data_IF_732471120271
#
_entry.id   IF_732471120271
#
_cell.length_a   1.000
_cell.length_b   1.000
_cell.length_c   1.000
_cell.angle_alpha   90.00
_cell.angle_beta   90.00
_cell.angle_gamma   90.00
#
_symmetry.space_group_name_H-M   'P 1'
#
loop_
_entity.id
_entity.type
_entity.pdbx_description
1 polymer ?
#
# COMPACT_ATOMS: atom_id res chain seq x y z
N UNK A 1 97.01 -5.34 36.42
CA UNK A 1 96.74 -6.28 37.31
C UNK A 1 95.42 -5.45 38.29
N UNK A 2 94.41 -5.99 37.78
CA UNK A 2 93.75 -6.12 39.12
C UNK A 2 91.97 -5.90 38.43
N UNK A 3 91.59 -7.32 38.57
CA UNK A 3 90.20 -8.42 38.74
C UNK A 3 89.09 -7.83 38.11
N UNK A 4 88.86 -8.86 37.59
CA UNK A 4 87.56 -9.39 36.26
C UNK A 4 86.57 -9.30 37.49
N UNK A 5 84.76 -8.84 37.38
CA UNK A 5 83.94 -9.56 38.42
C UNK A 5 83.05 -9.85 36.49
N UNK A 6 82.09 -10.91 36.50
CA UNK A 6 81.40 -11.18 35.18
C UNK A 6 79.94 -11.18 36.05
N UNK A 7 79.05 -11.56 34.88
CA UNK A 7 77.30 -11.98 35.09
C UNK A 7 76.88 -10.73 34.73
N UNK A 8 75.52 -11.12 33.87
CA UNK A 8 74.69 -12.06 33.56
C UNK A 8 73.42 -11.54 32.48
N UNK A 9 73.64 -12.84 31.48
CA UNK A 9 72.65 -13.07 30.48
C UNK A 9 70.78 -11.89 30.74
N UNK A 10 70.27 -11.21 29.31
CA UNK A 10 68.95 -11.67 28.88
C UNK A 10 69.12 -11.39 27.93
N UNK A 11 68.59 -11.70 26.77
CA UNK A 11 68.30 -12.25 25.50
C UNK A 11 66.81 -11.48 25.28
N UNK A 12 66.46 -10.69 23.82
CA UNK A 12 65.27 -10.48 23.93
C UNK A 12 64.96 -10.30 22.34
N UNK A 13 64.62 -10.93 21.97
CA UNK A 13 64.11 -11.10 20.11
C UNK A 13 62.98 -10.45 20.33
N UNK A 14 62.77 -9.43 19.03
CA UNK A 14 61.48 -8.95 18.46
C UNK A 14 61.58 -8.65 17.20
N UNK A 15 60.55 -9.62 16.71
CA UNK A 15 60.47 -9.75 15.79
C UNK A 15 60.13 -8.07 14.91
N UNK A 16 60.26 -7.75 13.73
CA UNK A 16 58.92 -6.08 13.04
C UNK A 16 59.43 -7.14 11.61
N UNK A 17 58.07 -8.06 11.46
CA UNK A 17 57.62 -8.60 10.42
C UNK A 17 56.75 -7.69 9.39
N UNK A 18 56.39 -7.29 8.86
CA UNK A 18 55.13 -6.53 7.47
C UNK A 18 53.75 -6.74 8.20
N UNK A 19 53.12 -5.37 8.13
CA UNK A 19 51.41 -5.45 7.88
C UNK A 19 51.37 -4.56 6.85
N UNK A 20 50.98 -4.68 5.65
CA UNK A 20 50.49 -3.62 4.68
C UNK A 20 49.33 -4.33 4.18
N UNK A 21 48.50 -4.33 5.13
CA UNK A 21 46.89 -5.04 4.58
C UNK A 21 46.73 -4.15 3.63
N UNK A 22 46.62 -3.73 2.69
CA UNK A 22 45.75 -2.78 1.42
C UNK A 22 44.39 -3.74 1.52
N UNK A 23 43.30 -3.28 2.12
CA UNK A 23 41.84 -3.20 2.87
C UNK A 23 41.57 -2.69 1.33
N UNK A 24 41.13 -3.39 0.26
CA UNK A 24 40.14 -3.35 -1.05
C UNK A 24 39.36 -3.70 -0.10
N UNK A 25 38.72 -2.65 0.24
CA UNK A 25 36.67 -2.76 0.25
C UNK A 25 36.45 -2.12 -1.28
N UNK A 26 36.36 -3.01 -1.68
CA UNK A 26 34.94 -3.01 -2.69
C UNK A 26 34.01 -2.25 -2.52
N UNK A 27 33.75 -0.71 -2.39
CA UNK A 27 32.53 -0.20 -2.29
C UNK A 27 30.90 -0.70 -3.11
N UNK A 28 30.77 -1.98 -2.47
CA UNK A 28 29.66 -2.17 -3.55
C UNK A 28 28.45 -0.69 -3.18
N UNK A 29 28.06 0.19 -3.74
CA UNK A 29 27.32 0.73 -3.47
C UNK A 29 26.09 0.30 -2.58
N UNK A 30 25.70 0.85 -1.27
CA UNK A 30 24.55 0.12 -0.58
C UNK A 30 23.12 0.82 -1.27
N UNK A 31 22.84 0.00 -2.21
CA UNK A 31 21.56 1.08 -2.59
C UNK A 31 20.72 1.31 -1.51
N UNK A 32 19.80 1.86 -1.27
CA UNK A 32 19.18 2.71 0.18
C UNK A 32 18.13 0.97 -0.49
N UNK A 33 17.80 -0.12 0.54
CA UNK A 33 16.76 -0.81 -0.16
C UNK A 33 15.41 0.53 0.31
N UNK A 34 14.29 -0.04 -0.96
CA UNK A 34 13.21 0.62 -0.89
C UNK A 34 11.85 -0.05 -0.67
N UNK A 35 10.88 0.82 0.28
CA UNK A 35 9.61 0.00 1.01
C UNK A 35 8.61 1.25 0.66
N UNK A 36 7.63 0.20 0.76
CA UNK A 36 6.38 1.23 0.80
C UNK A 36 6.25 1.85 2.03
N UNK A 37 5.13 3.10 2.03
CA UNK A 37 5.53 3.54 3.86
C UNK A 37 4.80 3.21 4.77
N UNK A 38 4.00 2.30 4.57
CA UNK A 38 3.48 1.16 5.45
C UNK A 38 4.22 -0.26 5.98
N UNK A 39 5.46 -0.56 5.03
CA UNK A 39 6.42 -1.39 4.91
C UNK A 39 6.00 -2.68 4.22
N UNK A 40 5.02 -2.73 3.23
CA UNK A 40 3.58 -3.94 3.07
C UNK A 40 4.01 -3.90 1.85
N UNK A 41 4.25 -2.85 0.72
CA UNK A 41 4.45 -3.30 -1.05
C UNK A 41 5.84 -3.83 -0.85
N UNK A 42 5.46 -4.88 -2.03
CA UNK A 42 6.70 -5.32 -2.72
C UNK A 42 7.37 -4.26 -3.82
N UNK A 43 8.62 -3.58 -3.62
CA UNK A 43 9.29 -3.22 -4.65
C UNK A 43 10.28 -3.95 -5.45
N UNK A 44 10.51 -5.10 -5.13
CA UNK A 44 11.53 -5.93 -6.17
C UNK A 44 10.91 -5.90 -7.35
N UNK A 45 10.40 -5.84 -8.15
CA UNK A 45 10.04 -5.61 -9.16
C UNK A 45 9.68 -3.93 -9.93
N UNK A 46 9.18 -4.26 -10.97
CA UNK A 46 8.46 -2.71 -12.29
C UNK A 46 7.06 -2.42 -10.97
N UNK A 47 7.27 -1.12 -11.25
CA UNK A 47 6.34 -0.26 -11.03
C UNK A 47 5.33 -0.14 -12.20
N UNK A 48 4.26 -0.51 -12.05
CA UNK A 48 3.19 -1.27 -12.68
C UNK A 48 2.21 0.02 -13.61
N UNK A 49 2.20 1.17 -12.44
CA UNK A 49 1.98 3.04 -13.05
C UNK A 49 3.02 3.76 -13.89
N UNK A 50 4.05 3.31 -13.96
CA UNK A 50 5.38 4.29 -14.66
C UNK A 50 6.19 2.91 -16.01
N UNK A 51 5.82 1.72 -15.65
CA UNK A 51 6.41 0.78 -15.98
C UNK A 51 8.02 0.78 -16.23
N UNK A 52 8.64 1.28 -15.31
CA UNK A 52 10.03 1.45 -14.90
C UNK A 52 10.36 0.77 -12.89
N UNK A 53 11.56 0.59 -12.80
CA UNK A 53 11.88 0.29 -11.76
C UNK A 53 11.48 0.72 -10.59
N UNK A 54 10.75 0.35 -9.62
CA UNK A 54 10.50 1.22 -8.22
C UNK A 54 11.99 2.12 -7.54
N UNK A 55 10.87 3.84 -7.19
CA UNK A 55 11.83 4.66 -7.02
C UNK A 55 11.46 5.59 -5.92
N UNK A 56 12.38 5.92 -5.07
CA UNK A 56 11.86 6.80 -3.77
C UNK A 56 10.53 7.94 -4.25
N UNK A 57 9.79 8.02 -3.72
CA UNK A 57 8.53 9.39 -4.13
C UNK A 57 7.82 8.67 -5.15
N UNK A 58 7.73 7.34 -5.96
CA UNK A 58 6.59 6.46 -6.54
C UNK A 58 5.69 6.54 -5.80
N UNK A 59 4.29 6.75 -6.19
CA UNK A 59 2.91 6.30 -5.49
C UNK A 59 2.20 5.07 -5.73
N UNK A 60 1.57 4.84 -4.30
CA UNK A 60 1.14 3.55 -4.99
C UNK A 60 -0.56 3.49 -3.83
N UNK A 61 -1.46 3.00 -4.17
CA UNK A 61 -2.80 2.35 -2.73
C UNK A 61 -2.74 1.06 -2.61
N UNK A 62 -3.17 0.81 -1.29
CA UNK A 62 -4.11 -0.29 -1.25
C UNK A 62 -5.71 -0.25 -1.20
N UNK A 63 -5.99 -1.91 -1.36
CA UNK A 63 -7.40 -1.77 -1.37
C UNK A 63 -7.77 -3.08 -0.63
N UNK A 64 -9.00 -2.89 0.06
CA UNK A 64 -9.75 -4.50 0.60
C UNK A 64 -10.84 -4.72 0.00
N UNK A 65 -11.29 -5.61 1.02
CA UNK A 65 -12.82 -5.85 1.07
C UNK A 65 -13.32 -5.73 2.77
N UNK A 66 -13.86 -5.78 3.24
CA UNK A 66 -13.75 -5.46 5.09
C UNK A 66 -14.62 -6.74 5.57
N UNK A 67 -14.23 -6.93 6.52
CA UNK A 67 -14.46 -8.27 7.06
C UNK A 67 -15.78 -8.19 8.04
N UNK A 68 -16.00 -7.31 7.93
CA UNK A 68 -17.51 -7.19 8.61
C UNK A 68 -18.40 -6.76 7.46
N UNK A 69 -19.82 -6.95 7.43
CA UNK A 69 -20.59 -6.48 7.07
C UNK A 69 -21.34 -5.10 7.27
N UNK A 70 -21.95 -4.51 6.51
CA UNK A 70 -22.59 -3.17 6.64
C UNK A 70 -23.81 -2.59 5.99
N UNK A 71 -24.73 -2.06 6.70
CA UNK A 71 -26.07 -1.61 5.80
C UNK A 71 -26.05 -0.31 4.67
N UNK A 72 -26.28 -0.51 3.87
CA UNK A 72 -26.66 0.85 2.57
C UNK A 72 -27.50 1.84 3.45
N UNK A 73 -27.97 1.92 4.29
CA UNK A 73 -29.02 3.10 4.89
C UNK A 73 -29.03 4.41 4.86
N UNK A 74 -27.59 4.70 4.64
CA UNK A 74 -27.08 6.50 4.75
C UNK A 74 -27.04 7.00 3.49
N UNK A 75 -27.62 8.08 3.41
CA UNK A 75 -27.67 8.94 2.37
C UNK A 75 -25.70 9.48 2.21
N UNK A 76 -25.52 9.55 3.31
CA UNK A 76 -24.22 10.33 3.54
C UNK A 76 -22.81 9.49 3.03
N UNK A 77 -22.38 9.53 2.31
CA UNK A 77 -21.06 9.08 2.35
C UNK A 77 -19.98 8.83 3.33
N UNK A 78 -19.64 9.46 4.17
CA UNK A 78 -18.96 9.63 5.17
C UNK A 78 -19.36 9.15 5.86
N UNK A 79 -20.64 8.41 6.13
CA UNK A 79 -20.85 7.27 6.95
C UNK A 79 -20.40 5.94 6.55
N UNK A 80 -19.72 6.00 5.39
CA UNK A 80 -19.51 4.57 5.34
C UNK A 80 -17.80 4.74 4.58
N UNK A 81 -17.25 5.88 4.44
CA UNK A 81 -16.16 6.14 4.58
C UNK A 81 -15.29 5.42 6.22
N UNK A 82 -15.85 6.27 7.00
CA UNK A 82 -15.95 6.20 8.67
C UNK A 82 -15.78 4.70 9.00
N UNK A 83 -16.41 3.90 8.47
CA UNK A 83 -16.60 2.38 8.27
C UNK A 83 -15.65 1.98 8.09
N UNK A 84 -15.17 2.31 7.22
CA UNK A 84 -13.68 1.61 6.38
C UNK A 84 -12.76 1.64 6.93
N UNK A 85 -12.29 3.54 7.44
CA UNK A 85 -11.28 3.87 8.59
C UNK A 85 -11.46 3.08 9.57
N UNK A 86 -12.42 2.48 10.46
CA UNK A 86 -12.19 2.28 11.43
C UNK A 86 -12.12 0.59 11.54
N UNK A 87 -12.30 -0.14 9.97
CA UNK A 87 -11.33 -1.37 9.90
C UNK A 87 -10.33 -1.04 10.01
N UNK A 88 -9.64 -0.08 8.95
CA UNK A 88 -8.65 -0.07 8.93
C UNK A 88 -7.28 0.16 10.87
N UNK A 89 -8.21 1.02 11.10
CA UNK A 89 -7.63 1.40 12.65
C UNK A 89 -7.43 0.21 13.71
N UNK A 90 -8.73 -0.82 13.37
CA UNK A 90 -8.49 -2.02 14.18
C UNK A 90 -7.94 -3.47 13.72
N UNK A 91 -7.00 -3.01 11.91
CA UNK A 91 -6.29 -3.99 11.53
C UNK A 91 -4.99 -4.38 12.26
N UNK A 92 -4.83 -5.77 12.03
CA UNK A 92 -3.24 -6.25 12.57
C UNK A 92 -2.09 -6.00 11.84
N UNK A 93 -2.51 -5.42 10.89
CA UNK A 93 -1.52 -4.77 9.56
C UNK A 93 -1.32 -3.34 9.66
N UNK A 94 -1.39 -2.74 10.86
CA UNK A 94 -1.38 -1.28 11.22
C UNK A 94 -1.55 -0.45 10.06
N UNK A 95 -2.38 -0.25 9.34
CA UNK A 95 -3.06 0.33 7.99
C UNK A 95 -3.32 2.04 8.26
N UNK A 96 -4.12 2.00 9.25
CA UNK A 96 -4.97 3.08 10.12
C UNK A 96 -4.59 4.67 10.07
N UNK A 97 -5.25 5.10 11.06
CA UNK A 97 -4.77 6.61 11.12
C UNK A 97 -3.71 6.81 11.85
N UNK A 98 -3.20 5.86 12.67
CA UNK A 98 -2.54 5.77 13.83
C UNK A 98 -1.06 5.58 12.84
N UNK A 99 -1.00 5.44 11.84
CA UNK A 99 0.05 5.48 10.52
C UNK A 99 0.04 6.65 9.70
N UNK A 100 -1.42 7.49 9.90
CA UNK A 100 -1.70 8.38 9.15
C UNK A 100 -2.39 8.31 7.83
N UNK A 101 -2.97 7.10 7.69
CA UNK A 101 -3.24 6.82 6.57
C UNK A 101 -4.79 6.54 6.72
N UNK A 102 -5.49 7.58 5.38
CA UNK A 102 -6.96 7.63 5.37
C UNK A 102 -7.52 6.15 4.71
N UNK A 103 -8.90 5.84 5.05
CA UNK A 103 -9.69 5.15 3.73
C UNK A 103 -10.89 5.32 3.81
N UNK A 104 -11.36 5.49 2.53
CA UNK A 104 -13.03 5.46 1.85
C UNK A 104 -13.31 4.46 1.00
N UNK A 105 -14.18 4.11 1.02
CA UNK A 105 -15.26 3.21 0.57
C UNK A 105 -15.10 3.14 -1.32
N UNK A 106 -14.59 2.28 -2.09
CA UNK A 106 -15.31 1.96 -3.79
C UNK A 106 -16.73 1.94 -3.32
N UNK A 107 -17.21 3.04 -3.19
CA UNK A 107 -18.79 3.08 -3.51
C UNK A 107 -19.68 4.41 -3.84
N UNK A 108 -20.78 4.37 -4.22
CA UNK A 108 -21.90 5.82 -4.56
C UNK A 108 -22.75 5.89 -3.89
N UNK A 109 -23.14 7.11 -3.49
CA UNK A 109 -24.00 7.70 -2.89
C UNK A 109 -24.97 8.46 -4.06
N UNK A 110 -26.26 8.84 -3.45
CA UNK A 110 -26.79 9.23 -5.36
C UNK A 110 -26.71 10.86 -5.96
N UNK A 111 -25.49 10.53 -4.43
CA UNK A 111 -24.81 12.48 -4.71
C UNK A 111 -23.33 12.54 -4.93
N UNK A 112 -22.54 11.61 -4.94
CA UNK A 112 -21.22 11.01 -4.51
C UNK A 112 -20.66 9.97 -5.28
N UNK A 113 -20.02 9.93 -6.62
CA UNK A 113 -19.60 9.17 -7.30
C UNK A 113 -18.50 8.30 -6.61
N UNK A 114 -17.80 6.91 -6.63
CA UNK A 114 -16.89 6.52 -5.65
C UNK A 114 -15.64 6.45 -6.58
N UNK A 115 -15.66 7.46 -7.68
CA UNK A 115 -14.26 7.69 -8.27
C UNK A 115 -14.07 8.82 -7.70
N UNK A 116 -14.51 9.44 -7.38
CA UNK A 116 -14.86 10.87 -6.63
C UNK A 116 -13.92 10.85 -4.65
N UNK A 117 -15.11 9.82 -4.78
CA UNK A 117 -14.93 9.51 -3.04
C UNK A 117 -13.92 9.15 -2.48
N UNK A 118 -12.99 8.51 -3.99
CA UNK A 118 -11.47 7.85 -3.34
C UNK A 118 -10.57 8.60 -4.10
N UNK A 119 -10.60 10.08 -5.01
CA UNK A 119 -9.84 10.75 -5.68
C UNK A 119 -8.88 9.82 -6.67
N UNK A 120 -9.76 9.06 -7.55
CA UNK A 120 -9.11 8.57 -8.77
C UNK A 120 -10.09 8.50 -9.87
N UNK A 121 -10.79 9.42 -9.87
CA UNK A 121 -11.13 10.09 -11.04
C UNK A 121 -10.27 10.32 -12.35
N UNK A 122 -10.17 9.56 -13.73
CA UNK A 122 -8.96 9.63 -14.86
C UNK A 122 -9.14 11.25 -15.23
N UNK A 123 -10.66 11.79 -15.02
CA UNK A 123 -10.65 12.84 -15.68
C UNK A 123 -9.85 13.97 -15.00
N UNK A 124 -10.27 14.27 -13.53
CA UNK A 124 -9.86 15.28 -12.61
C UNK A 124 -8.47 14.76 -11.87
N UNK A 125 -7.80 13.38 -11.68
CA UNK A 125 -7.05 13.20 -11.06
C UNK A 125 -5.68 12.75 -11.82
N UNK A 126 -5.66 12.74 -12.74
CA UNK A 126 -4.49 12.56 -13.65
C UNK A 126 -4.69 10.78 -13.90
N UNK A 127 -2.94 10.51 -14.30
CA UNK A 127 -3.17 8.90 -14.60
C UNK A 127 -3.33 8.37 -13.47
N UNK A 128 -3.08 8.65 -12.34
CA UNK A 128 -2.95 7.76 -10.91
C UNK A 128 -1.81 7.13 -11.12
N UNK A 129 -1.71 6.26 -9.83
CA UNK A 129 -0.78 5.31 -9.38
C UNK A 129 -1.48 3.49 -9.07
N UNK A 130 -0.61 2.72 -9.39
CA UNK A 130 -1.25 1.36 -9.17
C UNK A 130 -1.60 1.12 -7.92
N UNK A 131 -2.49 0.20 -7.58
CA UNK A 131 -3.48 -0.18 -7.14
C UNK A 131 -3.31 -1.74 -6.20
N UNK A 132 -3.18 -1.98 -5.21
CA UNK A 132 -2.81 -3.57 -4.71
C UNK A 132 -3.38 -3.66 -3.81
N UNK A 133 -4.10 -4.88 -3.18
CA UNK A 133 -4.38 -5.58 -2.48
C UNK A 133 -3.85 -5.30 -1.00
N UNK A 134 -3.93 -5.30 0.08
CA UNK A 134 -3.26 -5.37 1.64
C UNK A 134 -2.04 -6.63 1.86
N UNK A 135 -1.79 -7.23 0.90
CA UNK A 135 -0.33 -8.40 0.55
C UNK A 135 0.85 -7.73 0.13
N UNK A 136 0.28 -6.41 -0.23
CA UNK A 136 1.58 -5.60 -1.11
C UNK A 136 2.42 -6.06 -2.40
N UNK A 137 1.46 -7.23 -3.41
CA UNK A 137 1.92 -7.78 -3.75
C UNK A 137 0.95 -8.18 -5.08
N UNK A 138 -0.28 -8.33 -4.69
CA UNK A 138 -1.09 -8.61 -5.66
C UNK A 138 -1.48 -7.45 -6.51
N UNK A 139 -1.60 -7.29 -7.84
CA UNK A 139 -2.26 -5.87 -8.49
C UNK A 139 -3.29 -5.92 -8.59
N UNK A 140 -4.07 -4.64 -8.39
CA UNK A 140 -5.54 -4.86 -9.07
C UNK A 140 -5.92 -3.94 -10.17
N UNK A 141 -5.16 -3.08 -10.05
CA UNK A 141 -5.05 -2.26 -10.99
C UNK A 141 -3.70 -0.92 -11.48
N UNK A 142 -3.22 -0.94 -13.02
CA UNK A 142 -2.13 -0.26 -12.79
C UNK A 142 -1.73 1.34 -12.51
N UNK A 143 -3.53 1.99 -12.64
CA UNK A 143 -3.78 3.52 -12.54
C UNK A 143 -5.17 3.31 -12.71
N UNK A 144 -6.07 4.71 -12.50
CA UNK A 144 -7.25 5.11 -12.70
C UNK A 144 -7.88 4.85 -13.75
N UNK A 145 -7.59 5.23 -15.27
CA UNK A 145 -8.06 4.68 -16.10
C UNK A 145 -8.05 3.28 -15.77
N UNK A 146 -7.35 2.56 -15.62
CA UNK A 146 -7.51 0.92 -15.62
C UNK A 146 -8.51 0.23 -14.62
N UNK A 147 -8.39 0.98 -13.36
CA UNK A 147 -9.62 0.55 -12.12
C UNK A 147 -11.07 0.91 -12.95
N UNK A 148 -11.04 1.90 -13.50
CA UNK A 148 -12.81 2.16 -13.99
C UNK A 148 -12.87 1.54 -15.54
N UNK A 149 -12.17 1.31 -15.77
CA UNK A 149 -12.54 1.00 -17.66
C UNK A 149 -13.13 -0.66 -17.45
N UNK A 150 -13.75 -1.30 -16.80
CA UNK A 150 -15.01 -2.24 -16.85
C UNK A 150 -13.98 -3.34 -16.28
N UNK A 151 -12.87 -3.54 -16.17
CA UNK A 151 -12.16 -5.29 -15.46
C UNK A 151 -11.26 -4.69 -14.55
N UNK A 152 -10.84 -5.34 -13.96
CA UNK A 152 -9.53 -5.18 -12.60
C UNK A 152 -8.57 -6.57 -13.06
N UNK A 153 -7.36 -6.18 -12.53
CA UNK A 153 -6.26 -7.48 -13.05
C UNK A 153 -6.77 -9.04 -12.14
N UNK A 154 -6.72 -8.40 -10.43
CA UNK A 154 -7.34 -9.37 -9.96
C UNK A 154 -8.55 -9.31 -9.08
N UNK A 155 -8.98 -10.53 -8.39
CA UNK A 155 -9.97 -10.24 -7.61
C UNK A 155 -9.86 -9.51 -6.21
N UNK A 156 -10.82 -8.69 -5.61
CA UNK A 156 -10.49 -7.87 -4.64
C UNK A 156 -10.95 -8.77 -3.42
N UNK A 157 -10.28 -10.24 -2.99
CA UNK A 157 -10.60 -11.27 -2.41
C UNK A 157 -10.16 -10.94 -0.60
N UNK A 158 -9.19 -9.94 -0.49
CA UNK A 158 -8.50 -10.12 0.94
C UNK A 158 -9.21 -9.10 2.17
N UNK A 159 -9.41 -9.09 3.12
CA UNK A 159 -9.86 -8.04 4.19
C UNK A 159 -8.78 -7.05 4.81
N UNK A 160 -8.98 -6.37 5.60
CA UNK A 160 -7.93 -5.40 5.91
C UNK A 160 -7.21 -5.94 6.67
N UNK A 161 -6.95 -7.09 7.07
CA UNK A 161 -6.14 -7.87 7.79
C UNK A 161 -5.13 -8.84 7.09
N UNK A 162 -5.51 -9.14 5.69
CA UNK A 162 -4.65 -9.76 4.41
C UNK A 162 -5.61 -11.46 4.50
N UNK A 163 -7.01 -11.19 5.31
CA UNK A 163 -7.43 -13.04 4.89
C UNK A 163 -7.89 -13.11 3.95
N UNK A 164 -8.04 -14.05 3.10
CA UNK A 164 -9.22 -14.40 2.32
C UNK A 164 -10.56 -14.34 2.78
N UNK A 165 -11.26 -14.01 1.74
CA UNK A 165 -12.54 -14.00 1.74
C UNK A 165 -13.56 -14.43 0.40
N UNK A 166 -14.01 -15.56 0.98
CA UNK A 166 -14.85 -16.56 -0.11
C UNK A 166 -16.07 -14.95 -0.82
N UNK A 167 -15.79 -15.81 -2.53
CA UNK A 167 -16.51 -14.77 -3.33
C UNK A 167 -17.92 -14.57 -2.65
N UNK A 168 -18.38 -13.45 -2.16
CA UNK A 168 -19.89 -12.99 -2.43
C UNK A 168 -19.82 -11.58 -2.73
N UNK A 169 -21.15 -11.12 -2.21
CA UNK A 169 -21.50 -9.30 -3.48
C UNK A 169 -20.96 -8.65 -2.09
N UNK A 170 -20.64 -7.96 -2.56
CA UNK A 170 -20.17 -6.57 -1.73
C UNK A 170 -21.19 -5.30 -2.08
N UNK A 171 -21.29 -4.15 -1.12
CA UNK A 171 -22.55 -3.28 -1.62
C UNK A 171 -21.56 -2.06 -2.18
N UNK A 172 -21.64 -1.40 -3.33
CA UNK A 172 -21.18 -0.48 -3.77
C UNK A 172 -21.57 1.05 -4.62
N UNK A 173 -23.21 0.37 -4.94
CA UNK A 173 -24.06 1.46 -5.72
C UNK A 173 -23.41 2.49 -6.76
N UNK A 174 -22.04 1.52 -7.48
CA UNK A 174 -21.59 2.45 -8.20
C UNK A 174 -21.80 1.37 -9.61
N UNK A 175 -21.52 2.12 -11.02
CA UNK A 175 -21.27 1.90 -12.29
C UNK A 175 -20.17 1.49 -12.56
N UNK A 176 -19.78 0.66 -14.03
CA UNK A 176 -18.56 0.16 -14.35
C UNK A 176 -17.76 1.49 -14.64
N UNK A 177 -17.87 2.85 -14.46
CA UNK A 177 -16.86 3.73 -14.81
C UNK A 177 -16.55 4.78 -13.62
N UNK A 178 -16.36 4.06 -12.66
CA UNK A 178 -16.81 4.28 -10.69
C UNK A 178 -18.12 5.63 -10.95
N UNK A 179 -18.85 5.92 -11.65
CA UNK A 179 -19.61 6.96 -11.32
C UNK A 179 -21.06 6.10 -10.53
N UNK A 180 -22.19 7.26 -9.83
CA UNK A 180 -23.35 6.78 -9.18
C UNK A 180 -24.05 5.89 -10.26
N UNK A 181 -24.82 5.03 -9.57
CA UNK A 181 -25.91 3.91 -10.77
C UNK A 181 -27.19 5.08 -11.37
N UNK A 182 -26.87 6.13 -10.05
CA UNK A 182 -28.36 6.90 -10.57
C UNK A 182 -28.41 7.55 -11.65
N UNK A 183 -26.99 7.74 -12.31
CA UNK A 183 -26.83 8.47 -12.81
C UNK A 183 -27.41 8.18 -14.64
N UNK A 184 -27.27 6.13 -14.64
CA UNK A 184 -27.27 5.36 -15.61
C UNK A 184 -28.70 4.74 -15.45
N UNK A 185 -29.55 5.31 -14.93
CA UNK A 185 -31.07 5.45 -14.79
C UNK A 185 -31.29 4.21 -14.20
N UNK A 186 -30.26 3.48 -13.05
CA UNK A 186 -30.31 2.13 -12.41
C UNK A 186 -30.86 2.54 -11.38
N UNK A 187 -31.44 2.33 -10.41
CA UNK A 187 -31.55 2.69 -9.31
C UNK A 187 -31.02 1.96 -8.00
N UNK A 188 -30.41 2.45 -7.32
CA UNK A 188 -29.36 1.35 -6.08
C UNK A 188 -28.56 2.15 -5.69
N UNK A 189 -27.89 3.52 -5.85
CA UNK A 189 -26.92 4.21 -4.55
C UNK A 189 -27.30 3.70 -3.44
N UNK A 190 -26.14 3.87 -2.76
CA UNK A 190 -25.97 3.49 -1.27
C UNK A 190 -26.83 4.39 -0.47
N UNK A 191 -27.89 4.15 0.34
CA UNK A 191 -28.56 5.63 1.29
C UNK A 191 -30.00 5.62 0.14
N UNK A 192 -29.91 5.18 -0.88
CA UNK A 192 -31.19 5.27 -1.98
C UNK A 192 -32.70 4.59 -1.47
N UNK A 193 -33.67 5.51 -1.95
CA UNK A 193 -34.71 4.69 -1.67
C UNK A 193 -35.53 3.34 -2.22
N UNK A 194 -34.61 3.11 -3.29
CA UNK A 194 -34.81 2.34 -4.27
C UNK A 194 -34.87 0.02 -3.59
N UNK A 195 -35.47 -0.27 -4.39
CA UNK A 195 -36.04 -1.66 -3.78
C UNK A 195 -34.54 -3.14 -3.68
N UNK A 196 -33.62 -2.33 -4.84
CA UNK A 196 -32.28 -2.83 -4.73
C UNK A 196 -31.11 -2.00 -4.90
N UNK A 197 -30.35 -1.72 -3.92
CA UNK A 197 -28.77 -1.33 -4.01
C UNK A 197 -27.45 -2.02 -5.34
N UNK A 198 -26.50 -1.14 -5.79
CA UNK A 198 -25.71 -1.82 -6.53
C UNK A 198 -24.64 -2.37 -5.97
N UNK A 199 -24.16 -3.89 -6.38
CA UNK A 199 -23.59 -4.69 -5.71
C UNK A 199 -22.24 -4.98 -6.94
N UNK A 200 -20.95 -5.24 -5.99
CA UNK A 200 -19.94 -5.61 -6.08
C UNK A 200 -19.75 -7.11 -6.11
N UNK A 201 -18.79 -8.00 -6.75
CA UNK A 201 -18.32 -9.30 -6.17
C UNK A 201 -17.33 -9.62 -5.85
N UNK A 202 -16.55 -9.76 -4.99
CA UNK A 202 -14.81 -9.69 -4.53
C UNK A 202 -14.01 -10.80 -5.19
N UNK A 203 -14.75 -11.73 -5.77
CA UNK A 203 -14.13 -12.68 -6.83
C UNK A 203 -14.45 -12.72 -8.33
N UNK A 204 -15.01 -11.39 -8.49
CA UNK A 204 -14.59 -11.43 -9.71
C UNK A 204 -13.88 -9.86 -10.51
N UNK A 205 -13.32 -10.47 -11.82
CA UNK A 205 -12.65 -9.40 -12.63
C UNK A 205 -12.34 -8.69 -13.27
N UNK A 206 -13.80 -8.79 -14.39
CA UNK A 206 -14.50 -8.15 -15.06
C UNK A 206 -15.62 -7.20 -14.42
N UNK A 207 -16.76 -6.44 -15.30
CA UNK A 207 -17.73 -5.92 -14.68
C UNK A 207 -18.31 -5.62 -13.58
N UNK A 208 -18.31 -6.92 -13.13
CA UNK A 208 -18.86 -7.61 -12.08
C UNK A 208 -18.90 -7.12 -10.82
N UNK A 209 -17.00 -7.23 -10.85
CA UNK A 209 -16.01 -6.85 -9.54
C UNK A 209 -16.87 -5.51 -8.85
N UNK A 210 -17.81 -4.54 -9.73
CA UNK A 210 -18.22 -3.41 -9.15
C UNK A 210 -20.03 -3.36 -9.29
N UNK A 211 -19.94 -3.97 -10.48
CA UNK A 211 -21.71 -3.63 -10.96
C UNK A 211 -22.37 -4.80 -11.45
N UNK A 212 -23.72 -5.40 -10.54
CA UNK A 212 -24.24 -6.09 -10.77
C UNK A 212 -25.82 -5.56 -10.21
N UNK A 213 -26.38 -5.32 -11.10
CA UNK A 213 -28.08 -5.43 -10.48
C UNK A 213 -28.12 -6.64 -9.56
N UNK A 214 -28.74 -6.31 -7.82
CA UNK A 214 -29.10 -7.24 -7.43
C UNK A 214 -30.67 -6.82 -6.91
N UNK A 215 -31.13 -7.45 -7.17
CA UNK A 215 -32.62 -7.12 -6.77
C UNK A 215 -32.82 -7.50 -5.29
N UNK A 216 -31.75 -8.51 -4.40
CA UNK A 216 -32.16 -9.24 -3.08
C UNK A 216 -31.16 -8.35 -2.28
N UNK A 217 -30.53 -7.70 -3.15
CA UNK A 217 -29.51 -6.39 -1.64
C UNK A 217 -30.44 -4.84 -1.65
N UNK A 218 -31.76 -5.25 -0.83
CA UNK A 218 -32.27 -3.47 0.09
C UNK A 218 -31.01 -2.96 0.60
N UNK A 219 -31.34 -1.52 1.34
CA UNK A 219 -30.70 -0.85 2.11
C UNK A 219 -30.12 -1.21 3.12
N UNK A 220 -31.74 -2.49 3.92
CA UNK A 220 -31.33 -2.92 5.24
C UNK A 220 -30.23 -4.57 5.19
N UNK A 221 -29.91 -4.70 4.01
CA UNK A 221 -29.56 -6.22 3.54
C UNK A 221 -27.85 -5.63 4.02
N UNK A 222 -27.21 -6.57 5.34
CA UNK A 222 -25.50 -6.47 5.42
C UNK A 222 -25.07 -6.98 4.64
N UNK A 223 -24.18 -6.78 4.16
CA UNK A 223 -22.64 -7.07 2.84
C UNK A 223 -21.52 -6.40 3.46
N UNK A 224 -20.26 -7.02 3.08
CA UNK A 224 -18.68 -6.44 2.79
C UNK A 224 -19.16 -5.14 1.75
N UNK A 225 -18.16 -4.32 1.87
CA UNK A 225 -18.05 -3.29 0.99
C UNK A 225 -16.46 -3.03 0.95
N UNK A 226 -15.82 -2.76 -0.03
CA UNK A 226 -14.68 -1.92 -0.21
C UNK A 226 -14.03 -1.06 -0.18
N UNK A 227 -12.83 -1.27 0.44
CA UNK A 227 -12.51 0.20 0.81
C UNK A 227 -10.99 0.10 0.13
N UNK A 228 -10.57 1.83 -0.10
CA UNK A 228 -9.12 2.35 -0.70
C UNK A 228 -8.53 3.00 -0.13
N UNK A 229 -7.07 3.32 0.23
CA UNK A 229 -7.00 4.02 1.05
C UNK A 229 -6.27 5.89 -0.06
N UNK A 230 -5.89 6.29 0.91
CA UNK A 230 -4.84 7.77 0.08
C UNK A 230 -4.03 6.92 -0.46
N UNK A 231 -3.23 7.95 -1.14
CA UNK A 231 -1.80 7.64 -1.61
C UNK A 231 -0.78 7.81 -0.78
N UNK A 232 -0.15 6.73 -1.13
CA UNK A 232 1.22 6.24 -0.30
C UNK A 232 2.23 6.46 -1.06
N UNK A 233 3.32 6.06 -0.04
CA UNK A 233 4.73 6.72 -1.37
C UNK A 233 5.32 5.28 -0.90
N UNK A 234 6.73 5.37 -1.90
CA UNK A 234 7.69 4.60 -1.93
C UNK A 234 8.79 5.79 -0.96
N UNK A 235 9.63 4.48 0.05
CA UNK A 235 10.71 5.67 0.63
C UNK A 235 11.92 5.05 1.14
N UNK A 236 12.96 5.42 1.37
CA UNK A 236 13.94 4.64 2.06
C UNK A 236 13.62 4.08 3.12
N UNK A 237 14.24 2.41 3.28
CA UNK A 237 14.07 1.59 4.37
C UNK A 237 15.13 2.73 5.96
N UNK A 238 14.61 2.72 7.22
CA UNK A 238 15.02 3.64 7.66
C UNK A 238 15.88 3.40 8.26
N UNK A 239 16.78 2.00 8.05
CA UNK A 239 18.16 1.43 8.14
C UNK A 239 19.06 2.14 7.40
N UNK A 240 18.73 2.17 6.41
CA UNK A 240 19.29 2.54 4.81
C UNK A 240 19.33 4.29 5.06
N UNK A 241 18.87 4.88 5.49
CA UNK A 241 18.76 6.36 5.69
C UNK A 241 20.02 7.07 7.24
N UNK A 242 19.48 5.76 8.22
CA UNK A 242 20.53 6.12 9.16
C UNK A 242 21.91 5.75 8.86
N UNK A 243 22.47 4.02 8.26
CA UNK A 243 23.77 4.22 7.59
C UNK A 243 24.35 5.37 6.49
N UNK A 244 23.98 5.87 5.84
CA UNK A 244 23.69 7.16 4.90
C UNK A 244 24.68 8.59 5.65
N UNK A 245 23.49 8.83 6.96
CA UNK A 245 23.98 10.02 8.07
C UNK A 245 25.63 9.56 9.07
N UNK A 246 25.55 8.22 9.27
CA UNK A 246 26.58 7.90 9.84
C UNK A 246 28.24 7.32 9.11
N UNK A 247 27.86 7.08 7.61
CA UNK A 247 29.10 6.84 6.74
C UNK A 247 29.19 8.72 6.41
N UNK A 248 28.29 9.68 6.02
CA UNK A 248 28.46 10.96 6.03
C UNK A 248 29.56 11.32 6.73
N UNK A 249 29.07 11.24 8.09
CA UNK A 249 29.27 12.18 9.61
C UNK A 249 31.13 11.39 9.70
N UNK A 250 31.41 10.09 9.26
CA UNK A 250 32.49 9.78 9.72
C UNK A 250 33.67 10.04 8.67
N UNK A 251 33.51 10.27 7.16
CA UNK A 251 34.16 10.45 6.61
C UNK A 251 34.13 12.42 6.69
N UNK A 252 33.30 13.03 6.81
CA UNK A 252 33.49 14.38 7.22
C UNK A 252 34.61 14.46 8.69
N UNK A 253 34.01 13.59 9.49
CA UNK A 253 35.19 13.88 10.88
C UNK A 253 36.75 13.20 10.28
N UNK A 254 36.70 12.51 9.44
CA UNK A 254 38.06 11.83 8.58
C UNK A 254 39.03 12.15 8.42
N UNK A 255 38.32 14.21 7.96
CA UNK A 255 39.30 15.33 6.58
C UNK A 255 39.73 16.19 7.72
N UNK A 256 39.31 16.21 8.71
CA UNK A 256 39.64 17.29 10.07
C UNK A 256 41.33 16.21 10.57
#
# INVERSE_FOLDING_TARGET
>A
MKKIKQTSRSRWISLSGAFCALLLLGAQQAHAQLQGELGILDTSGINPATEEAWQVGDTYRFVFVGSEDRTAESTDITVYNDWAQGLADASALNIGSAQGVTWNIIGSTSSVDARDNTSTNPNTDGTGESIFLVDGSTLIASNYADLWDGAIDNALNLDENGNSKSPNFALTGTYIDGTTVADHGNRGSLGGDDSGVGVGQNGSELNEWIWRVNTSATADTARQMFAMSDTLTVVPEASSALFLAVVGLTMLLRRR
#
